data_IF_355959858584
#
_entry.id   IF_355959858584
#
_cell.length_a   1.000
_cell.length_b   1.000
_cell.length_c   1.000
_cell.angle_alpha   90.00
_cell.angle_beta   90.00
_cell.angle_gamma   90.00
#
_symmetry.space_group_name_H-M   'P 1'
#
loop_
_entity.id
_entity.type
_entity.pdbx_description
1 polymer ?
#
# COMPACT_ATOMS: atom_id res chain seq x y z
N UNK A 1 -3.91 -47.62 60.92
CA UNK A 1 -3.01 -47.30 59.62
C UNK A 1 -3.53 -46.24 58.79
N UNK A 2 -3.15 -45.01 58.85
CA UNK A 2 -3.78 -44.23 58.46
C UNK A 2 -3.47 -43.86 56.21
N UNK A 3 -4.22 -44.08 55.96
CA UNK A 3 -3.97 -44.08 54.42
C UNK A 3 -3.72 -42.36 54.09
N UNK A 4 -2.25 -42.15 54.00
CA UNK A 4 -1.93 -41.01 52.75
C UNK A 4 -2.48 -40.37 51.53
N UNK A 5 -3.32 -39.83 51.30
CA UNK A 5 -3.75 -39.21 49.90
C UNK A 5 -3.05 -38.07 49.13
N UNK A 6 -2.14 -38.51 48.60
CA UNK A 6 -1.51 -37.72 47.57
C UNK A 6 -1.98 -37.11 47.05
N UNK A 7 -2.15 -35.69 47.18
CA UNK A 7 -2.88 -34.61 45.96
C UNK A 7 -1.52 -34.15 45.03
N UNK A 8 -1.79 -34.59 44.08
CA UNK A 8 -1.20 -34.36 42.80
C UNK A 8 -1.89 -32.35 42.50
N UNK A 9 -0.84 -31.57 42.55
CA UNK A 9 -1.39 -30.13 42.22
C UNK A 9 -1.25 -29.80 40.51
N UNK A 10 -2.05 -30.36 40.07
CA UNK A 10 -1.71 -29.69 38.11
C UNK A 10 -1.51 -28.01 38.33
N UNK A 11 -0.43 -27.76 37.92
CA UNK A 11 0.11 -26.21 37.65
C UNK A 11 -0.92 -26.50 36.53
N UNK A 12 -1.60 -25.61 36.48
CA UNK A 12 -2.25 -24.95 34.49
C UNK A 12 -0.74 -23.91 34.40
N UNK A 13 -0.03 -24.23 33.25
CA UNK A 13 0.30 -23.32 32.33
C UNK A 13 -0.40 -22.41 31.77
N UNK A 14 -0.75 -20.99 31.88
CA UNK A 14 -1.47 -19.75 31.31
C UNK A 14 -0.32 -19.90 30.35
N UNK A 15 -0.83 -19.87 28.90
CA UNK A 15 -0.43 -19.72 27.80
C UNK A 15 0.09 -17.91 28.03
N UNK A 16 1.15 -17.88 28.27
CA UNK A 16 1.56 -15.95 28.09
C UNK A 16 1.28 -15.12 26.65
N UNK A 17 0.35 -14.45 26.91
CA UNK A 17 0.22 -13.61 25.66
C UNK A 17 1.52 -13.12 25.35
N UNK A 18 2.44 -13.27 24.25
CA UNK A 18 3.61 -12.39 24.13
C UNK A 18 2.83 -10.53 24.00
N UNK A 19 2.68 -10.30 24.28
CA UNK A 19 2.08 -8.65 24.80
C UNK A 19 3.21 -8.70 22.93
N UNK A 20 2.77 -7.92 22.13
CA UNK A 20 3.81 -6.70 21.11
C UNK A 20 3.80 -5.56 22.02
N UNK A 21 5.59 -5.41 21.66
CA UNK A 21 6.28 -4.01 21.90
C UNK A 21 5.16 -2.92 21.57
N UNK A 22 4.82 -1.97 22.50
CA UNK A 22 3.99 -1.19 22.81
C UNK A 22 4.34 -0.07 21.47
N UNK A 23 3.49 0.13 20.83
CA UNK A 23 3.77 1.36 19.46
C UNK A 23 4.21 2.76 20.42
N UNK A 24 4.83 3.59 20.13
CA UNK A 24 5.32 4.90 20.33
C UNK A 24 5.11 5.52 19.31
N UNK A 25 5.34 7.05 19.91
CA UNK A 25 4.87 8.86 19.56
C UNK A 25 6.67 9.55 19.16
N UNK A 26 7.68 8.99 19.61
CA UNK A 26 9.02 9.22 19.37
C UNK A 26 9.83 7.91 18.90
N UNK A 27 10.67 8.30 18.82
CA UNK A 27 12.05 7.52 18.42
C UNK A 27 12.77 6.96 18.89
N UNK A 28 12.43 7.32 20.62
CA UNK A 28 13.11 6.68 21.74
C UNK A 28 12.73 4.83 22.21
N UNK A 29 11.51 4.70 22.01
CA UNK A 29 11.51 3.39 21.53
C UNK A 29 11.65 2.04 20.67
N UNK A 30 12.03 3.09 19.33
CA UNK A 30 11.65 2.17 18.03
C UNK A 30 12.72 1.28 18.20
N UNK A 31 13.60 1.27 18.63
CA UNK A 31 14.61 0.11 18.59
C UNK A 31 14.40 -0.75 19.65
N UNK A 32 14.13 -0.23 20.59
CA UNK A 32 13.10 -1.64 21.46
C UNK A 32 12.11 -2.37 21.05
N UNK A 33 11.06 -1.56 19.88
CA UNK A 33 10.08 -2.05 19.88
C UNK A 33 10.52 -3.21 18.44
N UNK A 34 11.79 -2.70 17.51
CA UNK A 34 12.44 -3.25 16.39
C UNK A 34 12.42 -4.77 16.88
N UNK A 35 12.93 -4.96 18.12
CA UNK A 35 13.67 -6.30 18.44
C UNK A 35 12.38 -7.04 18.88
N UNK A 36 11.34 -6.48 19.40
CA UNK A 36 9.97 -7.46 19.56
C UNK A 36 9.07 -7.68 18.57
N UNK A 37 9.15 -6.37 17.82
CA UNK A 37 8.24 -6.73 16.21
C UNK A 37 9.06 -7.63 14.98
N UNK A 38 10.71 -8.16 15.30
CA UNK A 38 11.23 -9.08 14.74
C UNK A 38 10.46 -10.59 15.14
N UNK A 39 10.36 -10.42 16.77
CA UNK A 39 9.60 -12.32 17.34
C UNK A 39 8.44 -12.35 15.87
N UNK A 40 7.42 -11.02 16.35
CA UNK A 40 6.28 -11.18 15.46
C UNK A 40 5.99 -11.06 13.51
N UNK A 41 7.06 -10.60 13.24
CA UNK A 41 7.70 -10.60 11.82
C UNK A 41 8.32 -12.24 11.01
N UNK A 42 8.97 -12.93 12.25
CA UNK A 42 9.28 -14.13 11.95
C UNK A 42 7.90 -14.98 11.97
N UNK A 43 7.22 -14.69 12.73
CA UNK A 43 5.57 -15.81 13.64
C UNK A 43 5.03 -15.68 12.03
N UNK A 44 5.29 -14.27 11.31
CA UNK A 44 4.55 -13.93 10.46
C UNK A 44 4.88 -14.20 8.76
N UNK A 45 6.10 -15.54 8.86
CA UNK A 45 6.96 -16.00 7.65
C UNK A 45 7.89 -14.85 6.93
N UNK A 46 8.28 -13.60 7.57
CA UNK A 46 9.40 -12.98 7.19
C UNK A 46 11.09 -14.06 7.42
N UNK A 47 11.60 -13.81 6.71
CA UNK A 47 13.04 -14.74 6.68
C UNK A 47 14.02 -14.19 6.94
N UNK A 48 15.42 -14.74 6.91
CA UNK A 48 16.71 -13.55 7.08
C UNK A 48 17.23 -12.40 6.71
N UNK A 49 16.78 -12.11 5.28
CA UNK A 49 17.36 -10.75 4.87
C UNK A 49 16.06 -9.94 5.40
N UNK A 50 14.49 -10.33 5.09
CA UNK A 50 13.37 -8.88 5.87
C UNK A 50 14.01 -8.56 6.75
N UNK A 51 14.52 -9.91 8.71
CA UNK A 51 14.93 -9.88 9.37
C UNK A 51 15.96 -8.98 9.54
N UNK A 52 17.33 -9.14 8.90
CA UNK A 52 17.99 -8.11 8.60
C UNK A 52 17.74 -6.87 8.12
N UNK A 53 16.91 -6.29 6.63
CA UNK A 53 16.05 -5.66 6.41
C UNK A 53 15.56 -4.56 8.01
N UNK A 54 14.92 -5.48 8.61
CA UNK A 54 14.12 -4.94 9.62
C UNK A 54 14.91 -4.30 10.86
N UNK A 55 16.29 -4.65 11.18
CA UNK A 55 17.17 -4.43 11.97
C UNK A 55 17.91 -2.73 11.55
N UNK A 56 18.39 -2.87 10.29
CA UNK A 56 18.90 -1.51 9.67
C UNK A 56 17.80 -0.72 9.25
N UNK A 57 16.25 -0.29 9.70
CA UNK A 57 15.59 0.65 9.63
C UNK A 57 15.59 1.55 10.63
N UNK A 58 15.66 3.07 10.31
CA UNK A 58 15.66 3.65 11.24
C UNK A 58 14.90 5.04 11.25
N UNK A 59 14.66 5.24 12.28
CA UNK A 59 13.25 6.16 12.59
C UNK A 59 12.95 7.20 11.48
N UNK A 60 12.00 7.21 10.81
CA UNK A 60 11.90 8.30 10.10
C UNK A 60 10.63 9.71 9.96
N UNK A 61 11.60 10.32 10.29
CA UNK A 61 10.99 11.77 10.97
C UNK A 61 10.14 12.22 9.85
N UNK A 62 10.93 12.77 8.85
CA UNK A 62 9.71 12.65 7.32
C UNK A 62 8.65 12.57 7.15
N UNK A 63 8.70 11.02 7.47
CA UNK A 63 7.64 10.10 7.48
C UNK A 63 5.85 10.79 8.08
N UNK A 64 6.87 11.06 9.50
CA UNK A 64 6.10 11.15 10.74
C UNK A 64 5.46 12.52 10.38
N UNK A 65 5.88 13.45 9.98
CA UNK A 65 5.62 15.21 9.43
C UNK A 65 4.77 15.00 8.14
N UNK A 66 4.63 14.25 8.10
CA UNK A 66 3.96 14.02 6.21
C UNK A 66 2.89 13.25 7.27
N UNK A 67 3.04 12.32 7.89
CA UNK A 67 1.56 11.17 7.78
C UNK A 67 0.67 12.38 9.11
N UNK A 68 1.18 13.49 10.00
CA UNK A 68 0.85 14.28 10.60
C UNK A 68 -0.05 15.39 9.39
N UNK A 69 0.25 15.61 8.76
CA UNK A 69 0.31 17.04 8.27
C UNK A 69 -0.61 17.26 7.07
N UNK A 70 -1.68 15.75 6.75
CA UNK A 70 -2.13 15.78 5.42
C UNK A 70 -3.36 16.60 5.56
N UNK A 71 -3.12 17.91 4.83
CA UNK A 71 -4.08 18.75 4.92
C UNK A 71 -5.32 18.64 3.56
N UNK A 72 -4.68 17.79 2.30
CA UNK A 72 -5.65 18.27 1.04
C UNK A 72 -6.47 17.37 0.85
N UNK A 73 -6.78 16.64 1.92
CA UNK A 73 -8.06 15.72 1.73
C UNK A 73 -9.12 16.47 2.57
N UNK A 74 -8.95 17.64 2.92
CA UNK A 74 -9.92 18.73 3.85
C UNK A 74 -10.98 19.31 2.65
N UNK A 75 -9.98 19.47 1.49
CA UNK A 75 -10.62 20.57 0.27
C UNK A 75 -11.79 20.13 -0.35
N UNK A 76 -12.49 21.44 -0.95
CA UNK A 76 -13.74 20.63 -2.05
C UNK A 76 -13.02 19.80 -2.80
N UNK A 77 -14.13 19.34 -3.91
CA UNK A 77 -13.72 18.66 -4.86
C UNK A 77 -13.30 19.42 -5.82
N UNK A 78 -13.60 20.66 -6.11
CA UNK A 78 -13.20 21.36 -7.26
C UNK A 78 -11.71 22.05 -6.61
N UNK A 79 -11.19 22.52 -5.58
CA UNK A 79 -9.98 22.69 -5.19
C UNK A 79 -8.82 21.77 -5.27
N UNK A 80 -9.59 20.48 -4.87
CA UNK A 80 -8.38 19.17 -4.70
C UNK A 80 -8.25 19.36 -6.27
N UNK A 81 -9.31 18.55 -7.27
CA UNK A 81 -9.15 18.94 -8.65
C UNK A 81 -7.98 19.57 -9.11
N UNK A 82 -8.41 20.80 -8.86
CA UNK A 82 -7.55 22.05 -9.19
C UNK A 82 -5.87 22.15 -8.53
N UNK A 83 -5.45 21.64 -7.25
CA UNK A 83 -4.64 21.48 -6.93
C UNK A 83 -3.66 20.26 -7.50
N UNK A 84 -4.28 19.44 -7.32
CA UNK A 84 -4.24 18.16 -8.18
C UNK A 84 -3.63 18.29 -9.79
N UNK A 85 -3.97 18.74 -10.33
CA UNK A 85 -4.01 19.44 -12.37
C UNK A 85 -4.64 18.48 -12.81
N UNK A 86 -6.13 18.13 -12.66
CA UNK A 86 -7.02 17.42 -13.08
C UNK A 86 -7.56 17.43 -14.64
N UNK A 87 -6.94 18.86 -14.78
CA UNK A 87 -7.01 18.96 -16.48
C UNK A 87 -5.94 18.69 -17.12
N UNK A 88 -4.49 18.80 -16.48
CA UNK A 88 -3.32 18.02 -17.24
C UNK A 88 -3.36 16.65 -17.43
N UNK A 89 -3.77 16.03 -15.80
CA UNK A 89 -4.10 14.72 -16.07
C UNK A 89 -4.62 14.20 -16.79
N UNK A 90 -5.77 14.57 -17.19
CA UNK A 90 -7.01 14.34 -18.05
C UNK A 90 -5.95 14.20 -19.88
N UNK A 91 -5.69 15.71 -19.90
CA UNK A 91 -5.11 16.07 -21.54
C UNK A 91 -3.97 14.84 -21.73
N UNK A 92 -2.90 14.90 -20.48
CA UNK A 92 -2.03 13.68 -20.75
C UNK A 92 -2.54 12.12 -20.84
N UNK A 93 -3.46 11.94 -20.10
CA UNK A 93 -3.94 10.30 -20.05
C UNK A 93 -4.92 10.16 -20.98
N UNK A 94 -5.54 11.24 -22.11
CA UNK A 94 -5.89 10.55 -22.83
C UNK A 94 -4.73 10.52 -24.44
N UNK A 95 -3.72 11.48 -24.46
CA UNK A 95 -2.67 11.06 -25.28
C UNK A 95 -1.88 9.90 -25.15
N UNK A 96 -1.61 8.86 -23.28
CA UNK A 96 -0.96 7.91 -23.46
C UNK A 96 -2.12 6.69 -23.76
N UNK A 97 -4.11 6.81 -23.43
CA UNK A 97 -4.51 5.94 -24.15
C UNK A 97 -3.73 5.94 -25.90
N UNK A 98 -4.16 6.75 -26.40
CA UNK A 98 -3.54 6.56 -27.83
C UNK A 98 -3.04 6.16 -28.31
N UNK A 99 -1.50 6.67 -27.57
CA UNK A 99 -0.43 5.94 -28.14
C UNK A 99 -0.32 4.49 -27.71
N UNK A 100 -0.89 3.83 -27.01
CA UNK A 100 -0.49 2.75 -26.42
C UNK A 100 -2.06 1.72 -26.48
N UNK A 101 -3.08 2.10 -27.08
CA UNK A 101 -4.65 1.55 -27.16
C UNK A 101 -4.75 0.04 -27.14
N UNK A 102 -3.44 -0.68 -27.49
CA UNK A 102 -3.95 -2.54 -27.45
C UNK A 102 -2.98 -2.98 -25.70
N UNK A 103 -2.14 -1.80 -25.29
CA UNK A 103 -1.92 -2.12 -23.74
C UNK A 103 -3.43 -2.00 -22.73
N UNK A 104 -3.58 -1.01 -22.82
CA UNK A 104 -4.90 -0.31 -21.80
C UNK A 104 -6.23 -1.31 -22.85
N UNK A 105 -5.86 -1.79 -23.49
CA UNK A 105 -7.26 -2.67 -23.98
C UNK A 105 -7.56 -4.14 -23.15
N UNK A 106 -5.91 -4.71 -23.22
CA UNK A 106 -5.58 -5.44 -22.66
C UNK A 106 -5.50 -5.69 -21.29
N UNK A 107 -5.42 -4.89 -20.77
CA UNK A 107 -5.67 -4.57 -18.94
C UNK A 107 -7.28 -4.90 -18.86
N UNK A 108 -8.02 -3.59 -19.44
CA UNK A 108 -9.40 -3.87 -19.42
C UNK A 108 -10.07 -5.10 -20.07
N UNK A 109 -9.39 -5.95 -20.84
CA UNK A 109 -9.84 -7.33 -21.04
C UNK A 109 -9.96 -8.45 -20.13
N UNK A 110 -8.65 -8.36 -19.38
CA UNK A 110 -8.21 -8.97 -18.39
C UNK A 110 -8.97 -8.70 -17.09
N UNK A 111 -9.31 -7.55 -16.41
CA UNK A 111 -9.58 -7.13 -15.34
C UNK A 111 -10.63 -6.42 -15.06
N UNK A 112 -11.50 -6.42 -16.31
CA UNK A 112 -12.35 -5.38 -16.40
C UNK A 112 -12.42 -4.25 -16.09
N UNK A 113 -11.66 -3.69 -15.85
CA UNK A 113 -11.09 -2.17 -15.40
C UNK A 113 -11.11 -0.98 -16.77
N UNK A 114 -11.82 -0.31 -16.98
CA UNK A 114 -11.77 0.99 -17.68
C UNK A 114 -10.49 1.36 -17.92
N UNK A 115 -9.75 1.40 -18.74
CA UNK A 115 -8.41 2.81 -19.01
C UNK A 115 -8.11 3.51 -18.37
N UNK A 116 -9.43 4.30 -18.61
CA UNK A 116 -9.15 5.42 -18.07
C UNK A 116 -9.46 6.05 -16.15
N UNK A 117 -9.97 4.68 -15.68
CA UNK A 117 -9.65 4.73 -14.36
C UNK A 117 -8.38 4.51 -13.86
N UNK A 118 -7.43 3.44 -14.64
CA UNK A 118 -6.16 3.19 -14.44
C UNK A 118 -4.54 4.29 -14.70
N UNK A 119 -5.46 5.01 -15.94
CA UNK A 119 -5.24 5.72 -16.01
C UNK A 119 -5.05 7.37 -15.38
N UNK A 120 -6.21 7.51 -14.73
CA UNK A 120 -6.75 8.80 -13.51
C UNK A 120 -5.72 8.52 -12.21
N UNK A 121 -5.63 7.26 -12.10
CA UNK A 121 -4.79 6.74 -10.63
C UNK A 121 -3.16 6.99 -11.08
N UNK A 122 -2.69 6.87 -11.90
CA UNK A 122 -1.36 6.63 -12.11
C UNK A 122 -1.01 8.16 -12.12
N UNK A 123 -1.81 9.22 -12.56
CA UNK A 123 -1.59 10.70 -12.73
C UNK A 123 -1.92 11.16 -11.30
N UNK A 124 -2.93 10.46 -10.58
CA UNK A 124 -3.43 11.08 -9.15
C UNK A 124 -1.70 10.55 -8.96
N UNK A 125 -1.36 9.43 -8.73
CA UNK A 125 -0.36 9.28 -7.47
C UNK A 125 0.53 9.96 -8.16
N UNK A 126 1.73 9.59 -9.10
CA UNK A 126 2.83 10.04 -9.31
C UNK A 126 2.88 11.05 -10.34
N UNK A 127 2.48 11.73 -10.93
CA UNK A 127 2.22 12.35 -12.62
C UNK A 127 2.35 11.28 -13.74
N UNK A 128 2.00 10.13 -13.64
CA UNK A 128 2.49 9.16 -14.87
C UNK A 128 4.17 8.63 -14.41
N UNK A 129 4.63 8.55 -12.98
CA UNK A 129 6.17 8.24 -12.88
C UNK A 129 7.09 9.79 -12.55
N UNK A 130 6.55 10.81 -13.07
CA UNK A 130 6.85 12.23 -13.05
C UNK A 130 8.42 12.46 -11.53
N UNK A 131 7.19 11.33 -10.64
CA UNK A 131 7.76 11.36 -9.06
C UNK A 131 7.19 10.42 -8.07
N UNK A 132 7.83 9.30 -8.12
CA UNK A 132 7.77 8.08 -7.45
C UNK A 132 8.18 8.14 -5.88
N UNK A 133 8.71 9.50 -5.31
CA UNK A 133 8.93 9.52 -4.22
C UNK A 133 10.55 9.65 -3.89
N UNK A 134 10.72 10.16 -2.64
CA UNK A 134 12.50 10.17 -2.19
C UNK A 134 12.88 9.32 -0.86
N UNK A 135 11.66 8.47 -0.34
CA UNK A 135 11.98 7.96 1.19
C UNK A 135 12.13 6.59 0.96
N UNK A 136 12.88 6.13 1.63
CA UNK A 136 13.13 4.66 1.99
C UNK A 136 12.00 4.18 2.40
N UNK A 137 11.94 2.86 2.01
CA UNK A 137 10.50 2.56 1.77
C UNK A 137 10.53 1.58 3.16
N UNK A 138 11.65 0.67 3.41
CA UNK A 138 11.39 -0.01 4.41
C UNK A 138 11.45 0.71 5.73
N UNK A 139 11.89 1.99 5.84
CA UNK A 139 12.11 2.65 7.49
C UNK A 139 10.79 2.91 7.37
N UNK A 140 10.14 3.78 6.22
CA UNK A 140 9.47 4.77 6.66
C UNK A 140 8.11 3.67 7.06
N UNK A 141 7.75 2.80 6.39
CA UNK A 141 6.67 1.59 6.72
C UNK A 141 6.69 0.99 8.04
N UNK A 142 8.09 1.45 8.19
CA UNK A 142 8.64 0.28 9.58
C UNK A 142 8.16 1.54 10.60
N UNK A 143 8.33 2.67 10.34
CA UNK A 143 8.24 4.04 11.77
C UNK A 143 6.41 4.14 11.56
N UNK A 144 6.12 4.31 10.71
CA UNK A 144 4.22 3.75 10.56
C UNK A 144 4.02 2.64 11.52
N UNK A 145 4.36 1.55 10.92
CA UNK A 145 3.77 0.35 12.33
C UNK A 145 3.96 0.68 13.74
N UNK A 146 4.95 0.99 14.11
CA UNK A 146 5.28 1.51 15.56
C UNK A 146 4.81 2.96 15.87
N UNK A 147 4.15 3.95 14.97
CA UNK A 147 3.75 5.32 15.52
C UNK A 147 2.13 4.58 15.74
N UNK A 148 1.87 4.56 17.36
CA UNK A 148 0.88 4.42 17.66
C UNK A 148 -0.88 5.08 16.74
N UNK A 149 -0.81 6.55 16.06
CA UNK A 149 -1.62 6.73 15.40
C UNK A 149 -1.88 5.18 14.74
N UNK A 150 -1.69 4.91 13.93
CA UNK A 150 -2.13 3.99 13.38
C UNK A 150 -1.18 2.71 12.86
N UNK A 151 -0.83 2.22 14.28
CA UNK A 151 -0.16 1.17 13.96
C UNK A 151 -0.65 -0.42 13.59
N UNK A 152 -1.94 -0.18 14.05
CA UNK A 152 -2.71 -1.50 13.71
C UNK A 152 -2.70 -2.27 11.70
N UNK A 153 -3.29 -0.30 10.98
CA UNK A 153 -3.48 -0.45 9.68
C UNK A 153 -1.91 -0.56 9.52
N UNK A 154 -0.64 -0.01 9.89
CA UNK A 154 0.70 -0.46 8.96
C UNK A 154 1.48 -1.78 9.21
N UNK A 155 1.13 -2.13 10.42
CA UNK A 155 1.64 -3.67 10.43
C UNK A 155 1.48 -4.61 9.65
N UNK A 156 0.82 -4.82 8.75
CA UNK A 156 0.72 -5.74 7.93
C UNK A 156 1.38 -5.54 6.76
N UNK A 157 1.56 -3.86 6.52
CA UNK A 157 1.96 -3.32 5.37
C UNK A 157 3.39 -3.35 5.82
N UNK A 158 4.31 -3.37 7.27
CA UNK A 158 5.69 -3.17 7.27
C UNK A 158 5.89 -5.04 7.02
N UNK A 159 5.03 -5.81 7.75
CA UNK A 159 5.28 -7.16 7.35
C UNK A 159 5.53 -7.58 5.47
N UNK A 160 4.87 -7.05 5.13
CA UNK A 160 4.45 -7.10 3.78
C UNK A 160 5.94 -6.76 2.87
N UNK A 161 6.39 -5.24 3.43
CA UNK A 161 7.55 -4.74 3.07
C UNK A 161 8.86 -5.72 3.27
N UNK A 162 8.85 -6.50 4.66
CA UNK A 162 9.91 -7.13 4.57
C UNK A 162 9.88 -8.51 4.30
N UNK A 163 8.81 -9.08 3.42
CA UNK A 163 8.42 -9.83 2.77
C UNK A 163 9.02 -10.05 1.26
N UNK A 164 8.92 -8.71 0.57
CA UNK A 164 9.20 -7.96 -0.49
C UNK A 164 10.89 -8.21 -0.19
N UNK A 165 11.27 -7.87 0.60
CA UNK A 165 13.00 -7.92 0.96
C UNK A 165 13.02 -8.99 1.13
N UNK A 166 12.23 -10.39 1.05
CA UNK A 166 12.92 -11.69 0.83
C UNK A 166 12.85 -11.94 -0.58
N UNK A 167 12.40 -11.66 -0.74
CA UNK A 167 12.06 -11.93 -2.01
C UNK A 167 13.01 -10.97 -3.40
N UNK A 168 13.17 -9.81 -2.92
CA UNK A 168 14.41 -9.37 -3.72
C UNK A 168 13.16 -8.48 -4.51
N UNK A 169 12.61 -8.41 -4.15
CA UNK A 169 11.59 -7.08 -5.03
C UNK A 169 11.61 -5.82 -4.32
N UNK A 170 12.67 -5.69 -3.39
CA UNK A 170 12.37 -4.29 -2.26
C UNK A 170 14.24 -4.72 -1.79
N UNK A 171 14.79 -3.36 -1.82
CA UNK A 171 16.41 -3.22 -0.75
C UNK A 171 16.09 -2.23 0.15
N UNK A 172 17.29 -2.37 0.77
CA UNK A 172 17.24 -1.19 2.15
C UNK A 172 17.54 0.44 1.03
N UNK A 173 17.83 0.39 -0.47
CA UNK A 173 17.77 1.28 -1.19
C UNK A 173 16.66 1.85 -1.82
N UNK A 174 15.43 0.72 -1.78
CA UNK A 174 14.30 1.34 -2.57
C UNK A 174 13.94 2.54 -2.00
N UNK A 175 13.35 3.96 -3.23
CA UNK A 175 13.02 4.86 -2.74
C UNK A 175 11.09 4.71 -3.09
N UNK A 176 10.92 5.51 -2.46
CA UNK A 176 9.02 5.61 -2.37
C UNK A 176 8.47 6.75 -1.96
N UNK A 177 7.08 6.79 -1.77
CA UNK A 177 7.05 8.09 -1.41
C UNK A 177 6.87 7.77 0.66
N UNK A 178 6.34 9.29 0.77
CA UNK A 178 7.08 9.13 2.57
C UNK A 178 6.00 8.32 3.76
N UNK A 179 4.99 7.83 3.02
CA UNK A 179 4.60 6.80 3.84
C UNK A 179 4.99 5.62 3.01
N UNK A 180 5.99 5.04 2.79
CA UNK A 180 6.83 3.81 2.30
C UNK A 180 5.85 2.58 1.14
N UNK A 181 5.14 3.68 0.07
CA UNK A 181 4.36 3.41 -1.12
C UNK A 181 5.10 3.25 -1.73
N UNK A 182 4.66 2.40 -2.74
CA UNK A 182 5.55 2.05 -3.85
C UNK A 182 5.19 2.32 -5.70
N UNK A 183 6.48 3.02 -6.28
CA UNK A 183 6.44 3.22 -8.07
C UNK A 183 5.40 3.93 -8.52
N UNK A 184 4.91 3.46 -9.23
CA UNK A 184 3.53 4.52 -10.31
C UNK A 184 2.73 4.53 -9.65
N UNK A 185 1.77 3.71 -8.98
CA UNK A 185 0.93 3.85 -8.40
C UNK A 185 0.72 4.04 -7.21
N UNK A 186 1.66 3.90 -6.81
CA UNK A 186 1.72 4.30 -4.92
C UNK A 186 1.13 2.98 -4.12
N UNK A 187 1.76 1.57 -4.23
CA UNK A 187 0.82 0.56 -3.36
C UNK A 187 1.40 0.42 -2.39
N UNK A 188 1.05 0.12 -0.93
CA UNK A 188 1.76 0.34 0.17
C UNK A 188 2.29 -1.44 -0.13
N UNK A 189 3.07 -1.49 0.70
CA UNK A 189 3.95 -2.96 0.45
C UNK A 189 2.89 -4.28 0.79
N UNK A 190 1.99 -4.32 1.79
CA UNK A 190 1.26 -5.18 1.99
C UNK A 190 0.22 -5.71 1.01
N UNK A 191 -0.01 -4.55 0.46
CA UNK A 191 -1.26 -4.69 -0.80
C UNK A 191 -0.12 -5.22 -1.94
N UNK A 192 0.98 -4.61 -2.15
CA UNK A 192 2.18 -4.82 -3.45
C UNK A 192 2.19 -6.49 -3.40
N UNK A 193 2.68 -6.91 -2.11
CA UNK A 193 2.65 -8.49 -1.96
C UNK A 193 1.69 -9.38 -2.04
N UNK A 194 0.41 -9.00 -1.97
CA UNK A 194 -0.94 -9.53 -2.07
C UNK A 194 -1.25 -9.24 -3.32
N UNK A 195 -1.54 -8.22 -4.29
CA UNK A 195 -2.10 -8.04 -5.68
C UNK A 195 -0.56 -7.81 -6.78
N UNK A 196 0.16 -7.79 -6.22
CA UNK A 196 1.54 -7.65 -7.16
C UNK A 196 1.47 -8.77 -8.34
N UNK A 197 1.36 -8.17 -9.94
CA UNK A 197 1.19 -9.27 -10.73
C UNK A 197 2.61 -8.84 -11.67
N UNK A 198 3.30 -9.84 -12.41
CA UNK A 198 4.43 -9.86 -13.21
C UNK A 198 3.33 -9.24 -14.56
N UNK A 199 3.28 -8.66 -15.30
CA UNK A 199 2.63 -8.42 -16.33
C UNK A 199 3.82 -8.10 -17.75
N UNK A 200 5.17 -8.03 -17.37
CA UNK A 200 5.95 -8.05 -18.14
C UNK A 200 6.56 -9.48 -19.09
N UNK A 201 6.42 -10.38 -17.84
CA UNK A 201 6.45 -11.71 -18.19
C UNK A 201 8.34 -12.28 -18.07
N UNK A 202 8.59 -11.04 -17.35
CA UNK A 202 10.05 -11.73 -16.71
C UNK A 202 10.19 -12.52 -15.44
N UNK A 203 8.92 -12.61 -14.81
CA UNK A 203 8.88 -13.46 -13.54
C UNK A 203 9.61 -12.78 -12.39
N UNK A 204 9.62 -11.25 -12.28
CA UNK A 204 9.39 -10.23 -11.18
C UNK A 204 8.14 -9.67 -11.59
N UNK A 205 7.98 -8.66 -10.38
CA UNK A 205 6.59 -7.65 -10.48
C UNK A 205 7.67 -6.74 -9.73
N UNK A 206 7.50 -5.63 -10.59
CA UNK A 206 8.54 -4.43 -10.06
C UNK A 206 7.47 -3.07 -10.34
N UNK A 207 7.06 -2.73 -9.51
CA UNK A 207 6.63 -1.27 -8.78
C UNK A 207 6.74 -0.05 -9.45
N UNK A 208 8.29 -0.06 -10.15
CA UNK A 208 8.44 0.88 -11.17
C UNK A 208 8.75 0.59 -12.17
N UNK A 209 8.24 -0.49 -13.32
CA UNK A 209 8.05 -0.57 -14.09
C UNK A 209 6.25 -0.08 -14.14
N UNK A 210 5.94 0.24 -15.61
CA UNK A 210 4.39 0.94 -15.62
C UNK A 210 3.39 -0.26 -15.65
N UNK A 211 3.89 -1.06 -16.84
CA UNK A 211 3.14 -2.08 -17.01
C UNK A 211 2.78 -3.43 -15.89
N UNK A 212 3.73 -3.79 -15.20
CA UNK A 212 3.57 -4.20 -13.50
C UNK A 212 2.98 -3.36 -12.86
N UNK A 213 2.99 -2.34 -12.56
CA UNK A 213 1.98 -1.34 -12.03
C UNK A 213 0.90 -1.35 -11.99
N UNK A 214 0.27 -1.20 -13.12
CA UNK A 214 -0.76 -0.86 -13.67
C UNK A 214 -1.81 -2.05 -13.92
N UNK A 215 -1.06 -3.39 -14.18
CA UNK A 215 -2.10 -4.42 -14.06
C UNK A 215 -1.85 -4.90 -12.60
N UNK A 216 -1.10 -4.71 -11.57
CA UNK A 216 -0.90 -4.53 -10.47
C UNK A 216 -2.50 -3.97 -9.75
N UNK A 217 -2.83 -2.68 -10.31
CA UNK A 217 -3.87 -2.11 -10.00
C UNK A 217 -4.79 -2.35 -10.68
N UNK A 218 -5.29 -2.77 -12.00
CA UNK A 218 -6.68 -3.56 -12.39
C UNK A 218 -6.58 -4.94 -11.47
N UNK A 219 -5.52 -5.61 -11.00
CA UNK A 219 -5.99 -6.67 -10.37
C UNK A 219 -6.23 -6.39 -8.60
N UNK A 220 -5.95 -5.86 -8.24
CA UNK A 220 -6.61 -4.59 -6.97
C UNK A 220 -7.72 -4.37 -7.05
N UNK A 221 -8.34 -3.52 -7.80
CA UNK A 221 -9.28 -3.25 -8.16
C UNK A 221 -10.69 -4.32 -8.21
N UNK A 222 -9.73 -5.12 -9.33
CA UNK A 222 -10.66 -6.06 -9.55
C UNK A 222 -11.14 -7.43 -8.17
N UNK A 223 -10.30 -7.67 -7.55
CA UNK A 223 -9.82 -8.73 -6.50
C UNK A 223 -10.90 -8.00 -4.76
N UNK A 224 -10.84 -6.36 -5.41
CA UNK A 224 -11.59 -5.75 -4.04
C UNK A 224 -13.13 -5.53 -4.54
N UNK A 225 -13.31 -6.41 -5.70
CA UNK A 225 -14.82 -6.36 -6.09
C UNK A 225 -15.66 -5.52 -7.32
N UNK A 226 -14.25 -4.82 -8.41
CA UNK A 226 -14.65 -4.52 -9.55
C UNK A 226 -15.14 -5.15 -10.10
N UNK A 227 -16.29 -4.51 -10.57
CA UNK A 227 -17.41 -5.87 -11.25
C UNK A 227 -17.60 -4.79 -13.21
N UNK A 228 -16.91 -6.13 -14.09
CA UNK A 228 -16.69 -5.38 -15.77
C UNK A 228 -18.31 -5.10 -15.77
N UNK A 229 -17.92 -3.87 -16.72
CA UNK A 229 -19.01 -3.61 -17.31
C UNK A 229 -19.82 -2.59 -16.26
N UNK A 230 -19.88 -2.64 -15.05
CA UNK A 230 -20.89 -1.48 -14.28
C UNK A 230 -19.84 -0.27 -14.16
N UNK A 231 -21.05 0.61 -13.79
CA UNK A 231 -20.38 2.19 -13.78
C UNK A 231 -19.61 2.48 -12.44
N UNK A 232 -18.95 3.28 -12.89
CA UNK A 232 -18.45 3.63 -10.78
C UNK A 232 -17.96 5.17 -11.11
N UNK A 233 -19.39 5.85 -10.99
CA UNK A 233 -19.68 7.25 -10.77
C UNK A 233 -20.07 6.99 -9.33
N UNK A 234 -20.09 8.34 -8.38
CA UNK A 234 -21.31 8.14 -7.31
C UNK A 234 -22.65 7.78 -7.33
N UNK A 235 -22.70 6.49 -6.50
CA UNK A 235 -23.91 6.07 -7.19
C UNK A 235 -24.11 4.40 -7.04
N UNK A 236 -22.75 4.65 -8.25
CA UNK A 236 -22.53 3.23 -9.27
C UNK A 236 -22.05 1.87 -8.28
N UNK A 237 -22.28 1.13 -8.24
CA UNK A 237 -21.45 -0.13 -8.36
C UNK A 237 -19.91 -0.42 -7.94
N UNK A 238 -19.27 0.35 -8.89
CA UNK A 238 -17.79 0.17 -8.50
C UNK A 238 -16.93 1.43 -8.36
N UNK A 239 -18.26 2.14 -7.67
CA UNK A 239 -17.55 3.45 -6.98
C UNK A 239 -17.01 3.29 -5.58
N UNK A 240 -17.94 2.25 -5.00
CA UNK A 240 -17.37 1.64 -3.57
C UNK A 240 -15.98 1.00 -3.79
N UNK A 241 -15.64 0.43 -4.82
CA UNK A 241 -14.15 -0.06 -5.00
C UNK A 241 -13.00 1.01 -5.15
N UNK A 242 -13.85 1.64 -5.32
CA UNK A 242 -12.32 3.42 -5.14
C UNK A 242 -12.37 3.77 -4.01
N UNK A 243 -13.12 3.04 -2.95
CA UNK A 243 -13.04 3.53 -1.56
C UNK A 243 -11.94 2.89 -1.01
N UNK A 244 -11.64 1.36 -1.70
CA UNK A 244 -10.34 0.35 -1.04
C UNK A 244 -9.39 0.61 -1.43
N UNK A 245 -9.29 1.53 -2.66
CA UNK A 245 -7.77 2.20 -3.54
C UNK A 245 -7.66 3.31 -2.67
N UNK A 246 -8.63 4.64 -1.88
CA UNK A 246 -8.29 5.39 -1.45
C UNK A 246 -9.31 5.89 -0.54
N UNK A 247 -9.68 5.99 1.01
CA UNK A 247 -10.64 6.09 1.56
C UNK A 247 -11.16 7.83 1.49
N UNK A 248 -10.52 8.47 1.00
CA UNK A 248 -10.85 10.04 1.03
C UNK A 248 -11.78 10.31 -0.07
N UNK A 249 -13.17 10.61 0.06
CA UNK A 249 -14.25 10.72 -0.92
C UNK A 249 -13.99 11.79 -2.24
N UNK A 250 -12.99 12.79 -1.70
CA UNK A 250 -13.04 13.75 -2.86
C UNK A 250 -11.87 13.39 -3.74
N UNK A 251 -10.46 11.76 -3.11
CA UNK A 251 -10.48 11.21 -4.24
C UNK A 251 -10.97 10.33 -5.00
N UNK A 252 -11.74 9.82 -4.65
CA UNK A 252 -12.85 9.01 -5.07
C UNK A 252 -13.13 9.25 -6.75
N UNK A 253 -14.15 10.59 -6.32
CA UNK A 253 -14.58 11.55 -6.91
C UNK A 253 -13.92 12.03 -7.75
N UNK A 254 -12.67 12.67 -7.93
CA UNK A 254 -11.50 13.13 -8.60
C UNK A 254 -11.64 11.80 -9.61
N UNK A 255 -11.15 10.53 -9.27
CA UNK A 255 -11.13 9.61 -10.12
C UNK A 255 -11.78 8.86 -10.77
N UNK A 256 -12.89 9.28 -10.53
CA UNK A 256 -14.51 9.36 -11.50
C UNK A 256 -14.88 9.77 -12.20
N UNK A 257 -14.14 11.37 -12.30
CA UNK A 257 -14.37 12.20 -12.97
C UNK A 257 -13.83 12.33 -13.91
N UNK A 258 -12.09 12.52 -13.53
CA UNK A 258 -10.93 12.23 -14.62
C UNK A 258 -11.07 10.99 -15.79
N UNK A 259 -11.51 9.61 -14.89
CA UNK A 259 -11.40 8.74 -15.66
C UNK A 259 -12.73 8.84 -16.65
N UNK A 260 -13.95 9.22 -16.47
CA UNK A 260 -14.80 9.29 -17.78
C UNK A 260 -14.32 10.14 -18.90
N UNK A 261 -13.45 10.97 -18.24
CA UNK A 261 -13.34 12.60 -19.21
C UNK A 261 -11.74 11.69 -20.09
N UNK A 262 -11.26 10.67 -19.65
CA UNK A 262 -10.06 10.31 -20.51
C UNK A 262 -11.02 9.41 -21.09
N UNK A 263 -12.02 8.43 -21.01
CA UNK A 263 -12.69 7.75 -21.70
C UNK A 263 -12.98 7.72 -22.93
N UNK A 264 -13.79 9.15 -22.45
CA UNK A 264 -14.70 10.22 -23.55
C UNK A 264 -13.64 11.25 -24.11
#
# INVERSE_FOLDING_TARGET
>A
MPRLRLYAALAFLLPSVALSAPCGNTSSGFEAWKADFAKTAKRAGVKKKGLQALAQTQYATRTIAADRNQKSFKYSLDKFMQVRGANTIVAQGRKRKARNPQFYAALERQYGVPAGVLIAIHGMETGFGGFMGDSQVVSAITTLAYDCRRSEFFIPHAIGALKLVDQGTLTMATKGAKHGELGHTQFLPGNALTYGVDATGDRRVDFYNMTDALASTANFLRKKGWKPGRGYQPGEPNFRVLQQWNAASVYQQSIAIMAARIDN
#
